data_IF_514479528723
#
_entry.id   IF_514479528723
#
_cell.length_a   1.000
_cell.length_b   1.000
_cell.length_c   1.000
_cell.angle_alpha   90.00
_cell.angle_beta   90.00
_cell.angle_gamma   90.00
#
_symmetry.space_group_name_H-M   'P 1'
#
loop_
_entity.id
_entity.type
_entity.pdbx_description
1 polymer ?
#
# COMPACT_ATOMS: atom_id res chain seq x y z
N UNK A 1 -5.00 -17.17 -85.93
CA UNK A 1 -5.57 -18.08 -85.57
C UNK A 1 -5.88 -18.88 -83.98
N UNK A 2 -7.12 -18.45 -83.45
CA UNK A 2 -7.32 -19.11 -82.33
C UNK A 2 -6.38 -19.38 -81.12
N UNK A 3 -5.86 -19.00 -80.11
CA UNK A 3 -5.94 -19.52 -78.56
C UNK A 3 -6.53 -18.95 -77.31
N UNK A 4 -7.28 -19.90 -77.01
CA UNK A 4 -8.11 -19.35 -75.72
C UNK A 4 -7.32 -19.53 -74.52
N UNK A 5 -7.39 -18.52 -74.14
CA UNK A 5 -6.88 -18.98 -72.20
C UNK A 5 -8.03 -18.32 -71.72
N UNK A 6 -8.10 -19.73 -70.27
CA UNK A 6 -9.01 -19.62 -69.37
C UNK A 6 -8.83 -18.48 -68.62
N UNK A 7 -9.77 -18.10 -68.06
CA UNK A 7 -10.18 -16.74 -66.81
C UNK A 7 -10.69 -17.74 -65.72
N UNK A 8 -9.10 -18.19 -64.89
CA UNK A 8 -9.84 -18.90 -63.53
C UNK A 8 -9.66 -17.82 -63.06
N UNK A 9 -11.27 -17.63 -62.10
CA UNK A 9 -11.28 -16.53 -60.94
C UNK A 9 -10.40 -15.99 -59.82
N UNK A 10 -10.14 -14.94 -59.89
CA UNK A 10 -10.04 -13.99 -58.41
C UNK A 10 -10.89 -14.57 -57.22
N UNK A 11 -10.68 -14.91 -56.33
CA UNK A 11 -11.01 -14.84 -54.90
C UNK A 11 -9.60 -14.82 -53.86
N UNK A 12 -9.10 -13.68 -53.87
CA UNK A 12 -8.12 -13.06 -52.99
C UNK A 12 -9.36 -13.35 -51.70
N UNK A 13 -8.46 -14.37 -50.55
CA UNK A 13 -9.29 -14.05 -49.14
C UNK A 13 -8.61 -13.21 -48.19
N UNK A 14 -9.34 -12.26 -48.23
CA UNK A 14 -9.26 -10.96 -47.59
C UNK A 14 -8.34 -11.93 -45.85
N UNK A 15 -7.72 -11.68 -45.42
CA UNK A 15 -7.23 -12.06 -44.20
C UNK A 15 -7.57 -10.94 -43.32
N UNK A 16 -8.38 -11.21 -42.54
CA UNK A 16 -8.53 -10.10 -41.50
C UNK A 16 -7.66 -9.21 -40.75
N UNK A 17 -7.51 -7.99 -40.44
CA UNK A 17 -7.07 -7.31 -40.06
C UNK A 17 -7.04 -7.74 -38.34
N UNK A 18 -5.95 -8.33 -38.21
CA UNK A 18 -5.69 -8.67 -36.47
C UNK A 18 -5.46 -7.07 -36.02
N UNK A 19 -6.69 -6.23 -35.89
CA UNK A 19 -5.88 -5.40 -34.60
C UNK A 19 -5.64 -5.86 -33.02
N UNK A 20 -4.40 -5.75 -33.14
CA UNK A 20 -3.87 -6.26 -31.44
C UNK A 20 -4.28 -4.72 -31.33
N UNK A 21 -5.16 -4.71 -30.64
CA UNK A 21 -5.81 -3.85 -29.45
C UNK A 21 -4.79 -4.15 -27.71
N UNK A 22 -3.54 -4.09 -27.73
CA UNK A 22 -2.47 -4.26 -26.56
C UNK A 22 -3.81 -3.20 -25.66
N UNK A 23 -4.54 -3.50 -24.79
CA UNK A 23 -5.04 -3.18 -23.90
C UNK A 23 -3.73 -2.83 -22.53
N UNK A 24 -3.03 -1.73 -22.80
CA UNK A 24 -2.51 -1.25 -21.60
C UNK A 24 -3.09 -0.74 -20.39
N UNK A 25 -3.12 -1.59 -19.96
CA UNK A 25 -3.53 -1.54 -18.39
C UNK A 25 -2.82 -0.57 -17.67
N UNK A 26 -3.52 0.42 -17.24
CA UNK A 26 -2.82 1.49 -16.05
C UNK A 26 -2.69 1.19 -14.75
N UNK A 27 -1.75 0.16 -14.67
CA UNK A 27 -1.25 -0.03 -13.29
C UNK A 27 -0.91 1.25 -12.41
N UNK A 28 -1.78 1.41 -11.48
CA UNK A 28 -1.70 2.76 -10.73
C UNK A 28 -0.57 1.98 -9.49
N UNK A 29 0.66 1.77 -9.84
CA UNK A 29 1.42 1.52 -8.79
C UNK A 29 1.22 2.23 -7.45
N UNK A 30 0.63 1.39 -6.30
CA UNK A 30 0.70 2.75 -5.05
C UNK A 30 1.84 2.60 -4.12
N UNK A 31 2.09 3.81 -3.48
CA UNK A 31 3.01 4.52 -1.66
C UNK A 31 2.19 4.82 -1.14
N UNK A 32 1.35 4.98 0.30
CA UNK A 32 1.55 5.36 1.41
C UNK A 32 2.72 5.47 2.15
N UNK A 33 2.53 6.89 2.55
CA UNK A 33 3.95 7.17 2.93
C UNK A 33 3.30 7.65 4.41
N UNK A 34 3.85 7.59 5.65
CA UNK A 34 3.79 7.56 7.27
C UNK A 34 4.17 8.67 7.82
N UNK A 35 3.27 9.81 8.30
CA UNK A 35 4.41 10.81 9.13
C UNK A 35 3.51 10.80 10.56
N UNK A 36 4.59 11.43 11.54
CA UNK A 36 4.15 11.66 12.67
C UNK A 36 4.54 12.79 13.49
N UNK A 37 3.75 13.37 14.82
CA UNK A 37 4.34 14.67 14.84
C UNK A 37 2.91 15.42 14.50
N UNK A 38 3.17 16.86 14.75
CA UNK A 38 2.40 18.13 14.70
C UNK A 38 3.28 19.23 13.94
N UNK A 39 2.62 19.77 13.43
CA UNK A 39 3.34 21.30 12.80
C UNK A 39 4.04 21.45 11.25
N UNK A 40 4.91 22.20 11.86
CA UNK A 40 5.77 22.68 10.04
C UNK A 40 6.42 21.39 9.55
N UNK A 41 7.04 20.55 10.75
CA UNK A 41 8.27 19.54 10.17
C UNK A 41 7.38 17.94 10.58
N UNK A 42 6.79 17.32 9.92
CA UNK A 42 6.09 16.17 10.13
C UNK A 42 7.30 15.08 9.76
N UNK A 43 7.44 14.49 11.02
CA UNK A 43 8.42 13.59 11.01
C UNK A 43 7.85 11.64 10.15
N UNK A 44 8.79 11.75 9.28
CA UNK A 44 8.79 10.78 8.31
C UNK A 44 8.79 9.43 8.94
N UNK A 45 7.97 8.69 8.98
CA UNK A 45 7.35 7.02 10.00
C UNK A 45 7.78 5.71 8.73
N UNK A 46 8.19 6.00 7.56
CA UNK A 46 8.06 4.91 6.84
C UNK A 46 6.96 4.81 5.62
N UNK A 47 6.74 3.83 4.55
CA UNK A 47 5.51 4.00 3.51
C UNK A 47 5.77 2.12 3.75
N UNK A 48 4.19 2.08 2.62
CA UNK A 48 3.78 0.88 2.47
C UNK A 48 2.95 0.79 1.25
N UNK A 49 2.68 -0.33 0.83
CA UNK A 49 2.08 -0.59 -0.79
C UNK A 49 3.19 -1.23 -2.11
N UNK A 50 2.82 -1.37 -2.46
CA UNK A 50 3.55 -2.31 -3.97
C UNK A 50 4.95 -1.31 -4.08
N UNK A 51 5.52 0.13 -4.26
CA UNK A 51 6.11 0.62 -4.24
C UNK A 51 7.03 0.68 -2.82
N UNK A 52 7.12 0.31 -1.99
CA UNK A 52 7.19 0.41 -0.48
C UNK A 52 7.50 -1.30 0.19
N UNK A 53 7.42 -2.07 -0.64
CA UNK A 53 7.34 -3.62 -0.21
C UNK A 53 8.18 -4.09 0.97
N UNK A 54 8.02 -5.24 1.21
CA UNK A 54 8.69 -5.76 2.49
C UNK A 54 10.38 -5.75 2.08
N UNK A 55 10.54 -5.96 1.48
CA UNK A 55 12.30 -5.29 0.83
C UNK A 55 12.78 -4.21 1.13
N UNK A 56 11.67 -3.38 0.66
CA UNK A 56 12.26 -1.75 0.52
C UNK A 56 12.43 -1.01 1.74
N UNK A 57 13.81 -0.45 2.03
CA UNK A 57 14.20 -0.24 3.27
C UNK A 57 13.34 1.12 3.82
N UNK A 58 12.31 1.82 3.86
CA UNK A 58 11.81 2.76 4.38
C UNK A 58 10.34 2.20 4.73
N UNK A 59 10.49 0.81 4.32
CA UNK A 59 9.31 -0.46 4.39
C UNK A 59 8.65 -0.11 5.67
N UNK A 60 7.69 0.11 6.53
CA UNK A 60 6.37 -0.41 7.62
C UNK A 60 6.99 -1.72 7.87
N UNK A 61 6.91 -2.68 6.57
CA UNK A 61 6.77 -4.43 6.62
C UNK A 61 8.03 -4.77 6.54
N UNK A 62 9.29 -4.03 6.06
CA UNK A 62 10.45 -4.73 6.85
C UNK A 62 10.90 -4.78 7.91
N UNK A 63 10.40 -6.49 8.25
CA UNK A 63 10.50 -6.51 9.56
C UNK A 63 11.94 -6.32 10.54
N UNK A 64 13.40 -6.38 9.03
CA UNK A 64 15.03 -5.82 9.53
C UNK A 64 14.77 -4.62 9.15
N UNK A 65 13.84 -3.55 8.96
CA UNK A 65 14.05 -2.28 8.54
C UNK A 65 13.72 -1.37 9.74
N UNK A 66 14.47 0.09 9.20
CA UNK A 66 14.37 0.76 9.98
C UNK A 66 13.36 1.59 10.33
N UNK A 67 12.08 1.04 9.70
CA UNK A 67 10.69 1.54 10.33
C UNK A 67 9.58 0.53 10.02
N UNK A 68 10.31 -0.86 10.03
CA UNK A 68 9.74 -1.87 10.10
C UNK A 68 9.83 -3.13 11.56
N UNK A 69 11.26 -2.81 12.03
CA UNK A 69 11.52 -3.62 12.97
C UNK A 69 10.87 -3.19 14.38
N UNK A 70 10.72 -4.19 15.06
CA UNK A 70 10.27 -3.90 16.42
C UNK A 70 11.22 -3.32 17.30
N UNK A 71 12.70 -3.70 16.84
CA UNK A 71 13.86 -3.13 17.76
C UNK A 71 14.08 -1.85 17.21
N UNK A 72 13.06 -0.69 16.41
CA UNK A 72 14.11 0.41 15.61
C UNK A 72 12.69 1.37 16.72
N UNK A 73 13.56 2.73 17.45
CA UNK A 73 12.93 3.62 17.97
C UNK A 73 11.65 4.19 17.14
N UNK A 74 12.53 3.94 15.84
CA UNK A 74 11.01 5.12 14.83
C UNK A 74 10.47 3.86 14.11
N UNK A 75 9.95 3.06 14.61
CA UNK A 75 8.94 1.94 13.77
C UNK A 75 7.63 1.99 14.97
N UNK A 76 6.83 1.75 14.22
CA UNK A 76 5.13 1.79 14.55
C UNK A 76 5.19 0.44 15.48
N UNK A 77 5.82 -0.60 15.11
CA UNK A 77 5.55 -2.37 15.68
C UNK A 77 6.49 -2.26 16.79
N UNK A 78 7.30 -1.06 17.33
CA UNK A 78 8.28 -1.37 18.49
C UNK A 78 7.23 -0.30 19.62
N UNK A 79 7.09 -1.59 20.39
CA UNK A 79 5.85 -0.92 21.62
C UNK A 79 6.37 -0.24 22.88
N UNK A 80 7.99 -0.12 22.79
CA UNK A 80 8.75 1.30 23.85
C UNK A 80 8.94 2.51 22.87
N UNK A 81 8.70 2.20 21.60
CA UNK A 81 9.32 3.65 20.50
C UNK A 81 8.13 4.79 20.94
N UNK A 82 8.44 5.98 20.67
CA UNK A 82 7.44 6.88 20.63
C UNK A 82 6.40 7.38 20.01
N UNK A 83 6.34 6.33 19.07
CA UNK A 83 5.40 6.19 17.82
C UNK A 83 4.28 4.34 17.88
N UNK A 84 5.06 3.73 18.52
CA UNK A 84 4.87 2.39 18.89
C UNK A 84 4.23 2.37 20.15
N UNK A 85 4.29 3.02 21.25
CA UNK A 85 3.83 2.64 22.47
C UNK A 85 2.57 3.72 22.52
N UNK A 86 1.70 2.41 22.90
CA UNK A 86 0.20 2.67 23.27
C UNK A 86 -0.17 3.73 24.14
N UNK A 87 0.63 3.70 24.97
CA UNK A 87 0.34 4.99 26.13
C UNK A 87 1.05 6.46 25.79
N UNK A 88 1.19 6.75 24.39
CA UNK A 88 1.57 7.82 23.69
C UNK A 88 0.77 8.17 22.99
N UNK A 89 -0.24 9.74 23.51
CA UNK A 89 -0.56 10.08 22.26
C UNK A 89 0.15 10.19 21.22
N UNK A 90 1.04 10.34 20.59
CA UNK A 90 1.35 10.34 19.13
C UNK A 90 1.68 8.67 18.90
N UNK A 91 1.27 7.93 19.10
CA UNK A 91 1.35 6.44 18.74
C UNK A 91 -0.12 6.51 18.24
N UNK A 92 -0.07 5.69 17.17
CA UNK A 92 -1.40 5.04 16.30
C UNK A 92 -2.22 3.96 17.26
N UNK A 93 -1.59 3.38 18.44
CA UNK A 93 -1.83 2.72 19.24
C UNK A 93 -2.93 3.12 20.10
N UNK A 94 -2.58 4.47 20.43
CA UNK A 94 -2.98 5.30 21.63
C UNK A 94 -4.80 5.55 21.52
N UNK A 95 -5.27 5.16 22.34
CA UNK A 95 -7.10 5.40 22.21
C UNK A 95 -7.29 6.95 21.92
N UNK A 96 -6.10 8.07 22.51
CA UNK A 96 -6.30 8.85 22.34
C UNK A 96 -5.96 10.01 21.62
N UNK A 97 -4.88 8.60 20.91
CA UNK A 97 -4.09 9.76 19.46
C UNK A 97 -5.27 10.15 18.33
N UNK A 98 -4.59 11.32 18.13
CA UNK A 98 -5.00 11.77 16.50
C UNK A 98 -4.58 11.28 15.33
N UNK A 99 -3.93 10.31 15.59
CA UNK A 99 -3.73 9.46 14.41
C UNK A 99 -1.58 9.95 13.25
N UNK A 100 -1.58 9.07 12.53
CA UNK A 100 -0.27 9.13 12.02
C UNK A 100 -1.37 9.56 10.23
N UNK A 101 -0.73 10.48 9.76
CA UNK A 101 -0.77 11.17 8.55
C UNK A 101 -0.28 10.51 7.73
N UNK A 102 -1.60 10.07 6.69
CA UNK A 102 -1.08 8.79 5.57
C UNK A 102 -1.15 10.59 4.10
N UNK A 103 0.08 10.34 3.21
CA UNK A 103 -0.31 10.66 2.08
C UNK A 103 -0.12 9.57 1.31
N UNK A 104 0.09 9.78 -0.47
CA UNK A 104 0.69 9.64 -1.65
C UNK A 104 2.01 9.76 -1.52
N UNK A 105 3.05 9.50 -2.51
CA UNK A 105 4.03 9.42 -3.43
C UNK A 105 4.29 11.27 -3.69
N UNK A 106 2.80 11.94 -4.01
CA UNK A 106 2.89 13.14 -4.17
C UNK A 106 2.91 13.83 -3.11
N UNK A 107 2.77 13.40 -1.99
CA UNK A 107 2.33 14.43 -0.47
C UNK A 107 1.13 14.79 -0.58
N UNK A 108 0.09 14.13 -1.25
CA UNK A 108 -1.52 14.33 -1.40
C UNK A 108 -1.79 13.51 0.40
N UNK A 109 -2.89 14.89 0.43
CA UNK A 109 -3.20 13.66 1.94
C UNK A 109 -4.31 12.96 2.05
N UNK A 110 -4.24 11.22 2.54
CA UNK A 110 -4.82 10.29 2.43
C UNK A 110 -5.69 10.11 3.51
N UNK A 111 -5.41 10.86 4.41
CA UNK A 111 -6.10 10.60 6.03
C UNK A 111 -5.30 10.22 6.93
N UNK A 112 -5.92 10.08 7.87
CA UNK A 112 -4.87 9.48 9.46
C UNK A 112 -5.26 8.06 9.62
N UNK A 113 -3.88 7.48 9.95
CA UNK A 113 -4.10 5.96 10.12
C UNK A 113 -4.03 6.06 11.77
N UNK A 114 -4.89 4.95 12.64
CA UNK A 114 -5.19 4.95 13.55
C UNK A 114 -5.77 3.43 14.17
N UNK A 115 -5.64 2.98 15.25
CA UNK A 115 -6.51 1.91 15.32
C UNK A 115 -7.74 2.88 16.26
N UNK A 116 -8.75 2.10 16.22
CA UNK A 116 -10.43 2.29 16.35
C UNK A 116 -10.56 1.98 17.37
N UNK A 117 -11.32 3.04 18.38
CA UNK A 117 -12.56 2.84 19.16
C UNK A 117 -13.74 2.87 18.73
N UNK A 118 -13.91 4.14 18.09
CA UNK A 118 -15.24 4.66 17.82
C UNK A 118 -15.89 5.10 16.57
N UNK A 119 -15.10 5.09 15.36
CA UNK A 119 -15.06 5.07 13.80
C UNK A 119 -14.06 5.36 13.39
N UNK A 120 -13.82 4.48 12.50
CA UNK A 120 -12.77 4.57 11.25
C UNK A 120 -12.60 5.83 10.17
N UNK A 121 -11.71 6.11 10.51
CA UNK A 121 -11.62 7.42 9.70
C UNK A 121 -11.80 6.95 8.22
N UNK A 122 -11.14 5.81 7.45
CA UNK A 122 -10.56 5.21 6.33
C UNK A 122 -10.53 4.10 6.69
N UNK A 123 -10.92 3.46 5.38
CA UNK A 123 -10.51 1.64 5.04
C UNK A 123 -9.35 0.97 5.73
N UNK A 124 -7.73 1.84 5.77
CA UNK A 124 -6.68 1.67 6.00
C UNK A 124 -6.44 1.20 7.61
N UNK A 125 -7.35 2.33 8.06
CA UNK A 125 -7.54 2.70 9.62
C UNK A 125 -8.46 1.47 10.35
N UNK A 126 -9.33 0.78 9.28
CA UNK A 126 -10.58 -0.15 10.10
C UNK A 126 -9.72 -1.68 9.50
N UNK A 127 -9.02 -1.61 8.36
CA UNK A 127 -8.08 -3.12 8.65
C UNK A 127 -7.41 -3.05 9.88
N UNK A 128 -6.79 -2.21 10.23
CA UNK A 128 -5.60 -2.23 11.02
C UNK A 128 -6.00 -2.50 12.28
N UNK A 129 -6.96 -1.89 12.79
CA UNK A 129 -8.00 -1.94 13.93
C UNK A 129 -8.56 -3.11 14.20
N UNK A 130 -9.17 -4.14 13.36
CA UNK A 130 -9.34 -5.37 13.00
C UNK A 130 -8.21 -6.36 13.13
N UNK A 131 -7.03 -6.07 12.33
CA UNK A 131 -6.44 -7.32 12.39
C UNK A 131 -5.21 -6.96 14.29
N UNK A 132 -5.68 -5.85 14.65
CA UNK A 132 -4.72 -5.47 16.12
C UNK A 132 -5.79 -6.58 17.19
N UNK A 133 -6.94 -5.95 16.83
CA UNK A 133 -7.66 -6.53 17.46
C UNK A 133 -8.08 -8.21 17.58
N UNK A 134 -7.89 -8.83 16.41
CA UNK A 134 -7.37 -10.34 16.36
C UNK A 134 -6.61 -10.94 16.95
N UNK A 135 -5.40 -10.11 16.53
CA UNK A 135 -4.03 -10.69 17.13
C UNK A 135 -3.87 -10.19 18.85
N UNK A 136 -4.97 -9.65 19.80
CA UNK A 136 -5.00 -10.01 20.84
C UNK A 136 -3.98 -8.64 21.31
N UNK A 137 -3.73 -7.44 20.42
CA UNK A 137 -2.79 -6.46 20.42
C UNK A 137 -1.92 -7.16 20.33
N UNK A 138 -0.97 -7.80 20.21
CA UNK A 138 0.27 -8.40 19.55
C UNK A 138 0.65 -7.55 18.64
N UNK A 139 1.82 -6.80 18.27
CA UNK A 139 1.95 -5.85 17.33
C UNK A 139 2.56 -6.70 16.20
N UNK A 140 3.78 -7.54 16.58
CA UNK A 140 4.01 -8.65 15.64
C UNK A 140 3.48 -9.32 14.67
N UNK A 141 2.14 -10.00 15.65
CA UNK A 141 1.27 -10.30 14.85
C UNK A 141 0.30 -9.66 13.84
N UNK A 142 -0.25 -8.34 14.34
CA UNK A 142 -0.50 -7.19 13.84
C UNK A 142 -0.19 -6.74 12.56
N UNK A 143 1.44 -6.81 12.43
CA UNK A 143 2.25 -5.96 11.24
C UNK A 143 2.29 -7.15 10.35
N UNK A 144 2.44 -8.68 10.93
CA UNK A 144 2.52 -9.56 9.50
C UNK A 144 1.15 -9.63 8.91
N UNK A 145 -0.04 -9.78 9.79
CA UNK A 145 -1.20 -9.57 8.81
C UNK A 145 -1.98 -8.62 7.87
N UNK A 146 -1.42 -6.91 8.69
CA UNK A 146 -1.31 -6.00 7.99
C UNK A 146 -0.78 -5.84 6.60
N UNK A 147 0.49 -5.82 6.87
CA UNK A 147 1.76 -6.06 5.68
C UNK A 147 1.12 -7.56 5.00
N UNK A 148 0.77 -8.57 5.03
CA UNK A 148 0.22 -9.03 4.20
C UNK A 148 -1.15 -8.83 3.14
N UNK A 149 -1.89 -7.85 4.21
CA UNK A 149 -2.75 -7.34 3.83
C UNK A 149 -2.96 -6.21 2.45
N UNK A 150 -1.85 -5.30 2.63
CA UNK A 150 -1.65 -4.22 1.80
C UNK A 150 -1.04 -4.49 0.88
N UNK A 151 -0.04 -5.64 0.79
CA UNK A 151 1.20 -5.95 -0.06
C UNK A 151 0.14 -6.72 -1.59
N UNK A 152 -0.67 -7.41 -1.26
CA UNK A 152 -1.35 -8.15 -1.84
C UNK A 152 -2.60 -7.63 -2.86
N UNK A 153 -2.77 -6.33 -3.00
CA UNK A 153 -4.13 -5.52 -3.34
C UNK A 153 -2.98 -4.54 -4.74
#
# INVERSE_FOLDING_TARGET
>A
MRRTQKIFRNRLKIPTVFLACIFVTNYSISETRLYGGTGQNPMFLGCFGELCDSNHPSSICNVKGRYGSQGSDLSIWNADSFYGNEYRKSSLWNKGSAGLVMTDSSRMFLGRLKVKQSNPTNNMSEILGNFYSESNKDLLQTQLKFCNSVMRQ
#
